data_IF_899992851569
#
_entry.id   IF_899992851569
#
_cell.length_a   1.000
_cell.length_b   1.000
_cell.length_c   1.000
_cell.angle_alpha   90.00
_cell.angle_beta   90.00
_cell.angle_gamma   90.00
#
_symmetry.space_group_name_H-M   'P 1'
#
loop_
_entity.id
_entity.type
_entity.pdbx_description
1 polymer ?
#
# COMPACT_ATOMS: atom_id res chain seq x y z
N UNK A 1 27.33 -36.99 59.82
CA UNK A 1 26.41 -37.90 61.11
C UNK A 1 26.21 -36.34 62.16
N UNK A 2 24.97 -36.64 61.98
CA UNK A 2 24.75 -36.02 63.41
C UNK A 2 24.61 -34.04 63.78
N UNK A 3 23.48 -33.76 63.26
CA UNK A 3 21.97 -32.88 64.39
C UNK A 3 22.53 -31.49 65.18
N UNK A 4 21.75 -30.75 64.83
CA UNK A 4 21.31 -29.44 65.59
C UNK A 4 21.45 -29.36 67.24
N UNK A 5 21.43 -28.03 67.58
CA UNK A 5 20.50 -27.42 68.38
C UNK A 5 19.99 -25.65 68.21
N UNK A 6 19.03 -25.35 67.88
CA UNK A 6 17.63 -25.03 68.25
C UNK A 6 17.75 -23.72 69.35
N UNK A 7 16.84 -22.93 69.40
CA UNK A 7 16.11 -22.08 70.55
C UNK A 7 16.21 -20.71 69.68
N UNK A 8 15.55 -19.77 69.77
CA UNK A 8 14.09 -19.68 70.25
C UNK A 8 13.52 -18.45 69.63
N UNK A 9 11.81 -18.07 69.40
CA UNK A 9 10.89 -17.39 68.89
C UNK A 9 11.57 -15.66 69.81
N UNK A 10 10.91 -14.74 68.99
CA UNK A 10 10.38 -13.71 69.05
C UNK A 10 9.04 -13.54 68.47
N UNK A 11 7.63 -13.49 68.32
CA UNK A 11 6.43 -13.42 68.18
C UNK A 11 6.24 -11.97 68.98
N UNK A 12 6.60 -10.72 67.82
CA UNK A 12 5.03 -9.27 68.06
C UNK A 12 4.82 -9.32 66.86
N UNK A 13 3.15 -9.56 66.65
CA UNK A 13 2.29 -9.19 66.46
C UNK A 13 1.95 -7.62 65.89
N UNK A 14 1.22 -7.43 64.90
CA UNK A 14 -0.09 -6.73 64.99
C UNK A 14 -0.79 -6.85 63.74
N UNK A 15 -1.63 -7.74 63.15
CA UNK A 15 -2.50 -6.54 62.67
C UNK A 15 -2.99 -5.66 62.14
N UNK A 16 -2.96 -5.61 60.32
CA UNK A 16 -3.55 -4.68 59.67
C UNK A 16 -4.15 -4.77 58.38
N UNK A 17 -5.56 -4.73 58.12
CA UNK A 17 -6.28 -5.38 57.26
C UNK A 17 -6.43 -4.39 56.02
N UNK A 18 -6.60 -4.89 54.90
CA UNK A 18 -6.56 -3.81 53.76
C UNK A 18 -6.67 -4.10 52.47
N UNK A 19 -7.39 -5.09 51.94
CA UNK A 19 -7.49 -5.02 50.11
C UNK A 19 -8.22 -3.58 49.37
N UNK A 20 -7.61 -3.75 48.35
CA UNK A 20 -7.76 -3.41 46.92
C UNK A 20 -6.84 -2.92 45.95
N UNK A 21 -6.75 -2.67 44.57
CA UNK A 21 -6.35 -1.40 43.84
C UNK A 21 -5.34 -2.15 43.03
N UNK A 22 -5.58 -2.70 41.96
CA UNK A 22 -4.86 -2.96 40.16
C UNK A 22 -4.06 -1.87 39.98
N UNK A 23 -2.71 -1.64 40.29
CA UNK A 23 -2.06 -1.19 39.23
C UNK A 23 -2.18 -2.03 37.49
N UNK A 24 -2.63 -1.16 37.16
CA UNK A 24 -2.51 -1.63 35.36
C UNK A 24 -1.49 -1.21 35.21
N UNK A 25 -0.76 -1.56 34.59
CA UNK A 25 0.21 -1.60 33.67
C UNK A 25 0.72 -2.97 32.75
N UNK A 26 -0.31 -3.12 31.87
CA UNK A 26 -0.54 -3.98 30.62
C UNK A 26 0.53 -2.99 29.90
N UNK A 27 2.12 -3.11 29.50
CA UNK A 27 2.47 -2.94 28.41
C UNK A 27 2.09 -3.70 27.29
N UNK A 28 1.41 -3.16 26.73
CA UNK A 28 1.33 -3.70 25.02
C UNK A 28 2.23 -3.74 24.00
N UNK A 29 2.96 -4.86 24.49
CA UNK A 29 3.51 -5.05 23.27
C UNK A 29 3.49 -5.61 21.79
N UNK A 30 2.98 -4.60 21.30
CA UNK A 30 2.56 -5.02 19.84
C UNK A 30 3.33 -5.88 19.05
N UNK A 31 2.36 -7.35 19.02
CA UNK A 31 2.52 -8.43 18.07
C UNK A 31 2.67 -7.74 16.85
N UNK A 32 4.38 -8.20 16.49
CA UNK A 32 4.80 -8.27 15.39
C UNK A 32 4.03 -8.88 14.45
N UNK A 33 3.27 -8.36 13.50
CA UNK A 33 2.40 -9.19 12.66
C UNK A 33 3.32 -9.35 11.20
N UNK A 34 3.91 -10.42 11.57
CA UNK A 34 4.62 -11.44 10.66
C UNK A 34 3.94 -10.75 9.50
N UNK A 35 4.15 -10.70 7.94
CA UNK A 35 3.44 -10.47 7.05
C UNK A 35 3.77 -11.79 6.74
N UNK A 36 3.28 -12.75 6.74
CA UNK A 36 3.41 -14.25 5.82
C UNK A 36 3.49 -13.63 4.37
N UNK A 37 4.73 -13.99 3.78
CA UNK A 37 4.86 -13.87 2.25
C UNK A 37 4.20 -15.17 1.75
N UNK A 38 2.60 -14.78 1.74
CA UNK A 38 1.31 -15.05 0.23
C UNK A 38 2.14 -15.04 -0.84
N UNK A 39 3.02 -15.23 -1.26
CA UNK A 39 3.62 -14.72 -2.64
C UNK A 39 3.32 -15.61 -3.39
N UNK A 40 3.97 -16.92 -2.91
CA UNK A 40 3.81 -18.16 -3.99
C UNK A 40 2.48 -18.89 -4.51
N UNK A 41 1.20 -19.06 -3.75
CA UNK A 41 0.19 -19.63 -4.01
C UNK A 41 -0.76 -18.98 -4.93
N UNK A 42 -0.97 -17.57 -4.82
CA UNK A 42 -1.55 -17.00 -5.39
C UNK A 42 -1.27 -17.20 -7.17
N UNK A 43 0.18 -17.02 -7.53
CA UNK A 43 0.64 -16.96 -8.40
C UNK A 43 0.36 -18.53 -9.27
N UNK A 44 0.61 -19.63 -8.72
CA UNK A 44 0.65 -20.82 -8.68
C UNK A 44 -1.16 -21.21 -9.21
N UNK A 45 -1.79 -20.69 -8.31
CA UNK A 45 -3.63 -20.70 -9.16
C UNK A 45 -3.95 -20.07 -10.40
N UNK A 46 -3.19 -18.45 -10.36
CA UNK A 46 -3.32 -18.12 -11.85
C UNK A 46 -2.65 -19.08 -12.98
N UNK A 47 -1.77 -19.45 -12.81
CA UNK A 47 -0.92 -20.30 -13.63
C UNK A 47 -1.76 -21.82 -14.06
N UNK A 48 -2.26 -22.33 -13.03
CA UNK A 48 -3.55 -23.53 -13.09
C UNK A 48 -4.53 -23.11 -13.99
N UNK A 49 -5.30 -22.22 -13.98
CA UNK A 49 -6.48 -21.20 -14.19
C UNK A 49 -6.25 -20.91 -15.76
N UNK A 50 -4.75 -20.48 -15.89
CA UNK A 50 -4.72 -20.53 -17.56
C UNK A 50 -4.57 -21.86 -17.92
N UNK A 51 -3.74 -22.85 -17.34
CA UNK A 51 -3.51 -23.72 -18.06
C UNK A 51 -4.30 -24.83 -18.03
N UNK A 52 -5.30 -24.43 -17.57
CA UNK A 52 -7.16 -25.51 -17.59
C UNK A 52 -8.03 -24.84 -18.64
N UNK A 53 -7.61 -23.38 -18.77
CA UNK A 53 -8.37 -22.99 -19.77
C UNK A 53 -7.50 -23.18 -21.08
N UNK A 54 -6.39 -23.39 -21.51
CA UNK A 54 -5.43 -23.23 -22.41
C UNK A 54 -6.31 -24.74 -23.32
N UNK A 55 -6.37 -25.94 -22.13
CA UNK A 55 -7.17 -27.36 -22.39
C UNK A 55 -8.45 -27.07 -22.99
N UNK A 56 -9.40 -26.54 -21.98
CA UNK A 56 -10.34 -26.49 -22.51
C UNK A 56 -10.99 -25.92 -23.63
N UNK A 57 -10.72 -24.33 -23.46
CA UNK A 57 -11.16 -23.61 -24.55
C UNK A 57 -9.61 -23.26 -25.56
N UNK A 58 -8.88 -23.49 -26.15
CA UNK A 58 -7.93 -23.08 -26.37
C UNK A 58 -7.95 -21.17 -27.24
N UNK A 59 -9.07 -21.23 -28.17
CA UNK A 59 -9.42 -20.01 -28.79
C UNK A 59 -9.10 -18.99 -27.47
N UNK A 60 -10.22 -19.08 -26.38
CA UNK A 60 -9.97 -18.33 -25.16
C UNK A 60 -8.78 -17.87 -25.11
N UNK A 61 -8.43 -19.11 -24.33
CA UNK A 61 -6.88 -19.03 -23.88
C UNK A 61 -5.80 -18.05 -24.95
N UNK A 62 -5.81 -17.73 -26.04
CA UNK A 62 -5.53 -17.38 -26.99
C UNK A 62 -5.59 -16.08 -27.37
N UNK A 63 -6.78 -15.82 -27.07
CA UNK A 63 -6.86 -14.25 -27.00
C UNK A 63 -6.79 -13.80 -25.91
N UNK A 64 -6.87 -14.01 -24.32
CA UNK A 64 -6.36 -14.07 -22.95
C UNK A 64 -4.64 -13.92 -23.26
N UNK A 65 -4.41 -14.40 -23.77
CA UNK A 65 -2.41 -14.00 -24.10
C UNK A 65 -2.31 -12.97 -25.19
N UNK A 66 -2.99 -12.42 -26.25
CA UNK A 66 -2.75 -11.51 -27.29
C UNK A 66 -3.51 -9.93 -26.52
N UNK A 67 -4.62 -10.57 -25.57
CA UNK A 67 -4.77 -9.10 -24.93
C UNK A 67 -4.29 -8.74 -23.75
N UNK A 68 -3.79 -9.71 -23.23
CA UNK A 68 -2.31 -9.32 -21.88
C UNK A 68 -1.45 -9.12 -21.81
N UNK A 69 -1.17 -9.24 -23.46
CA UNK A 69 0.29 -8.74 -23.67
C UNK A 69 1.10 -7.45 -22.87
N UNK A 70 0.49 -6.31 -22.66
CA UNK A 70 1.43 -5.37 -22.39
C UNK A 70 1.40 -5.89 -20.45
N UNK A 71 0.40 -6.70 -19.80
CA UNK A 71 0.66 -6.93 -18.99
C UNK A 71 2.15 -8.17 -18.54
N UNK A 72 2.07 -8.88 -19.47
CA UNK A 72 2.99 -9.76 -19.89
C UNK A 72 4.65 -8.89 -19.61
N UNK A 73 4.94 -8.09 -20.83
CA UNK A 73 5.75 -7.00 -20.51
C UNK A 73 6.41 -6.59 -19.00
N UNK A 74 5.82 -6.42 -18.08
CA UNK A 74 5.66 -5.92 -16.70
C UNK A 74 6.49 -7.19 -16.22
N UNK A 75 5.92 -8.28 -16.35
CA UNK A 75 5.86 -9.55 -16.01
C UNK A 75 7.13 -10.10 -15.96
N UNK A 76 8.23 -9.79 -17.28
CA UNK A 76 9.19 -10.35 -17.36
C UNK A 76 10.27 -8.80 -17.76
N UNK A 77 9.74 -7.95 -17.61
CA UNK A 77 10.97 -6.80 -18.01
C UNK A 77 11.03 -5.90 -16.86
N UNK A 78 10.16 -5.28 -16.13
CA UNK A 78 10.47 -4.72 -14.63
C UNK A 78 10.86 -5.13 -13.65
N UNK A 79 11.79 -4.60 -13.27
CA UNK A 79 12.56 -4.93 -11.85
C UNK A 79 12.71 -3.76 -10.72
N UNK A 80 11.51 -2.42 -10.90
CA UNK A 80 10.92 -2.29 -9.88
C UNK A 80 10.80 -2.71 -8.18
N UNK A 81 10.74 -1.41 -7.62
CA UNK A 81 10.86 -2.19 -5.90
C UNK A 81 8.95 -2.35 -5.70
N UNK A 82 8.75 -1.41 -6.81
CA UNK A 82 6.87 -1.38 -6.59
C UNK A 82 6.16 -2.74 -7.88
N UNK A 83 6.95 -3.13 -8.66
CA UNK A 83 6.54 -4.21 -9.06
C UNK A 83 4.95 -4.46 -9.05
N UNK A 84 4.78 -4.88 -7.53
CA UNK A 84 3.62 -6.17 -7.29
C UNK A 84 2.45 -5.06 -7.52
N UNK A 85 2.61 -3.78 -6.75
CA UNK A 85 1.37 -2.61 -7.21
C UNK A 85 1.31 -2.21 -8.33
N UNK A 86 2.35 -2.19 -9.56
CA UNK A 86 1.81 -2.23 -10.61
C UNK A 86 1.93 -2.82 -11.99
N UNK A 87 2.44 -4.16 -11.43
CA UNK A 87 1.43 -5.68 -11.85
C UNK A 87 0.30 -5.39 -11.49
N UNK A 88 -0.34 -5.33 -10.28
CA UNK A 88 -1.62 -5.78 -9.93
C UNK A 88 -2.71 -4.76 -10.54
N UNK A 89 -2.12 -3.47 -10.61
CA UNK A 89 -3.09 -2.26 -11.02
C UNK A 89 -3.20 -2.44 -12.89
N UNK A 90 -1.91 -2.70 -13.38
CA UNK A 90 -1.75 -3.22 -15.02
C UNK A 90 -2.56 -4.35 -15.29
N UNK A 91 -2.82 -5.43 -14.76
CA UNK A 91 -3.93 -6.78 -14.18
C UNK A 91 -4.82 -6.52 -14.37
N UNK A 92 -5.39 -6.00 -13.56
CA UNK A 92 -6.90 -5.34 -13.42
C UNK A 92 -7.55 -4.62 -14.61
N UNK A 93 -6.56 -3.38 -14.94
CA UNK A 93 -7.28 -2.70 -15.86
C UNK A 93 -7.28 -3.63 -17.25
N UNK A 94 -6.09 -4.22 -17.73
CA UNK A 94 -5.72 -4.95 -18.69
C UNK A 94 -6.92 -6.44 -18.83
N UNK A 95 -7.28 -7.04 -17.89
CA UNK A 95 -7.83 -8.24 -17.84
C UNK A 95 -9.98 -8.04 -18.14
N UNK A 96 -9.56 -6.34 -16.83
CA UNK A 96 -11.02 -5.86 -17.31
C UNK A 96 -11.61 -5.42 -18.93
N UNK A 97 -10.47 -4.59 -19.67
CA UNK A 97 -11.30 -4.54 -21.25
C UNK A 97 -10.84 -5.66 -22.12
N UNK A 98 -10.35 -7.10 -21.58
CA UNK A 98 -10.19 -8.53 -22.47
C UNK A 98 -11.11 -9.15 -21.96
N UNK A 99 -11.77 -9.28 -20.91
CA UNK A 99 -12.94 -9.62 -20.01
C UNK A 99 -14.69 -9.92 -21.65
N UNK A 100 -14.82 -8.64 -21.89
CA UNK A 100 -16.44 -8.56 -22.15
C UNK A 100 -15.69 -9.75 -23.55
N UNK A 101 -15.12 -9.57 -24.29
CA UNK A 101 -14.33 -10.39 -25.67
C UNK A 101 -14.34 -11.58 -25.10
N UNK A 102 -13.92 -12.18 -23.93
CA UNK A 102 -13.63 -13.82 -23.70
C UNK A 102 -15.28 -14.34 -23.50
N UNK A 103 -16.26 -13.29 -22.48
CA UNK A 103 -17.69 -13.73 -22.57
C UNK A 103 -18.16 -13.85 -24.04
N UNK A 104 -18.22 -12.82 -24.74
CA UNK A 104 -18.65 -12.93 -26.08
C UNK A 104 -18.63 -14.10 -26.72
N UNK A 105 -17.12 -14.72 -26.52
CA UNK A 105 -16.29 -16.16 -27.69
C UNK A 105 -17.06 -16.89 -27.04
N UNK A 106 -17.12 -17.08 -25.32
CA UNK A 106 -17.81 -18.05 -24.23
C UNK A 106 -19.50 -18.24 -25.04
N UNK A 107 -19.87 -17.63 -25.15
CA UNK A 107 -21.10 -17.38 -25.68
C UNK A 107 -21.61 -18.05 -26.88
N UNK A 108 -20.55 -17.37 -27.91
CA UNK A 108 -21.02 -17.36 -29.21
C UNK A 108 -20.42 -18.71 -29.50
N UNK A 109 -19.13 -19.12 -28.79
CA UNK A 109 -18.69 -20.62 -28.60
C UNK A 109 -17.35 -20.80 -28.85
N UNK A 110 -16.80 -21.24 -28.66
CA UNK A 110 -15.22 -21.06 -28.87
C UNK A 110 -14.26 -21.81 -30.08
N UNK A 111 -14.28 -20.85 -30.86
CA UNK A 111 -13.80 -21.17 -32.59
C UNK A 111 -12.56 -20.43 -32.56
N UNK A 112 -11.55 -20.71 -33.62
CA UNK A 112 -10.62 -20.09 -34.10
C UNK A 112 -11.51 -18.77 -35.09
N UNK A 113 -12.19 -19.14 -35.68
CA UNK A 113 -12.95 -17.98 -36.42
C UNK A 113 -13.65 -16.88 -36.05
N UNK A 114 -13.76 -17.19 -34.43
CA UNK A 114 -14.53 -15.92 -34.06
C UNK A 114 -13.02 -15.00 -32.89
N UNK A 115 -12.19 -16.22 -32.83
CA UNK A 115 -10.81 -15.33 -32.63
C UNK A 115 -10.51 -14.28 -33.51
N UNK A 116 -10.11 -14.74 -34.94
CA UNK A 116 -10.00 -14.60 -36.03
C UNK A 116 -10.65 -12.78 -35.90
N UNK A 117 -12.07 -13.00 -35.80
CA UNK A 117 -13.04 -12.04 -35.85
C UNK A 117 -12.72 -10.74 -35.16
N UNK A 118 -12.66 -11.33 -33.51
CA UNK A 118 -12.32 -10.14 -32.58
C UNK A 118 -10.24 -9.68 -32.74
N UNK A 119 -9.47 -10.78 -33.21
CA UNK A 119 -8.32 -10.08 -33.51
C UNK A 119 -8.07 -9.06 -34.50
N UNK A 120 -8.85 -9.54 -35.57
CA UNK A 120 -9.18 -8.72 -36.68
C UNK A 120 -10.15 -7.17 -36.50
N UNK A 121 -10.44 -6.73 -35.46
CA UNK A 121 -11.19 -5.62 -35.06
C UNK A 121 -10.29 -4.58 -34.85
N UNK A 122 -10.29 -3.47 -35.29
CA UNK A 122 -9.51 -2.49 -34.37
C UNK A 122 -10.01 -2.11 -33.38
N UNK A 123 -11.75 -1.87 -33.18
CA UNK A 123 -12.23 -1.69 -32.07
C UNK A 123 -11.71 -2.35 -31.01
N UNK A 124 -11.64 -3.64 -31.35
CA UNK A 124 -11.34 -5.01 -30.13
C UNK A 124 -10.50 -4.32 -29.56
N UNK A 125 -9.20 -4.19 -30.02
CA UNK A 125 -7.59 -3.97 -29.81
C UNK A 125 -7.95 -2.29 -29.15
N UNK A 126 -8.57 -1.15 -29.67
CA UNK A 126 -8.12 -0.26 -28.86
C UNK A 126 -9.38 -0.54 -27.55
N UNK A 127 -10.13 -1.04 -27.26
CA UNK A 127 -10.82 -1.26 -26.20
C UNK A 127 -9.60 -1.98 -24.56
N UNK A 128 -9.17 -3.33 -25.29
CA UNK A 128 -8.04 -3.84 -24.99
C UNK A 128 -7.04 -3.13 -24.45
N UNK A 129 -6.13 -2.62 -25.86
CA UNK A 129 -5.13 -1.97 -25.08
C UNK A 129 -5.35 -0.45 -24.64
N UNK A 130 -6.23 0.11 -24.99
CA UNK A 130 -6.95 1.35 -23.77
C UNK A 130 -7.27 1.49 -22.46
N UNK A 131 -7.88 -0.18 -22.30
CA UNK A 131 -7.58 -0.48 -20.67
C UNK A 131 -6.43 -0.96 -20.27
N UNK A 132 -5.60 -1.57 -20.83
CA UNK A 132 -4.50 -1.71 -20.27
C UNK A 132 -3.70 0.08 -20.13
N UNK A 133 -3.75 0.80 -21.08
CA UNK A 133 -3.14 2.22 -20.90
C UNK A 133 -3.81 2.79 -19.78
N UNK A 134 -4.98 2.52 -19.63
CA UNK A 134 -5.59 3.83 -18.52
C UNK A 134 -5.09 2.97 -17.30
N UNK A 135 -4.80 1.49 -16.89
CA UNK A 135 -4.11 1.52 -15.97
C UNK A 135 -2.85 2.20 -15.74
N UNK A 136 -1.85 2.28 -16.64
CA UNK A 136 -0.90 2.86 -16.10
C UNK A 136 -1.31 4.58 -16.36
N UNK A 137 -1.92 4.93 -16.82
CA UNK A 137 -2.79 6.43 -16.55
C UNK A 137 -2.51 6.65 -15.19
N UNK A 138 -3.23 5.45 -14.39
CA UNK A 138 -3.39 5.50 -13.34
C UNK A 138 -2.70 5.60 -12.12
N UNK A 139 -1.61 4.50 -12.46
CA UNK A 139 0.14 5.00 -12.01
C UNK A 139 0.59 6.34 -11.90
N UNK A 140 0.18 6.88 -12.91
CA UNK A 140 1.00 8.15 -13.58
C UNK A 140 0.29 9.23 -12.67
N UNK A 141 -1.46 9.08 -12.07
CA UNK A 141 -2.04 10.17 -11.89
C UNK A 141 -2.79 10.24 -10.20
N UNK A 142 -2.32 9.04 -10.14
CA UNK A 142 -2.46 8.49 -8.47
C UNK A 142 -1.22 9.63 -7.21
N UNK A 143 0.00 9.04 -7.74
CA UNK A 143 0.76 9.73 -7.06
C UNK A 143 1.12 11.42 -6.65
N UNK A 144 0.39 12.02 -8.44
CA UNK A 144 0.39 13.69 -8.31
C UNK A 144 -0.78 14.39 -7.47
N UNK A 145 -2.30 13.10 -7.47
CA UNK A 145 -3.35 13.51 -6.55
C UNK A 145 -2.89 13.42 -5.19
N UNK A 146 -2.07 12.27 -4.61
CA UNK A 146 -1.57 11.68 -3.54
C UNK A 146 -0.64 12.92 -2.54
N UNK A 147 0.15 13.51 -3.52
CA UNK A 147 1.13 14.53 -2.90
C UNK A 147 0.04 16.08 -3.13
N UNK A 148 -0.95 16.78 -4.09
CA UNK A 148 -1.21 17.32 -3.88
C UNK A 148 -2.12 17.46 -2.60
N UNK A 149 -2.66 16.19 -2.24
CA UNK A 149 -3.89 15.86 -1.08
C UNK A 149 -3.10 16.36 0.52
N UNK A 150 -1.67 15.68 0.24
CA UNK A 150 -1.08 15.65 0.82
C UNK A 150 0.17 17.18 1.42
N UNK A 151 0.05 17.82 0.61
CA UNK A 151 0.46 19.48 0.69
C UNK A 151 -0.78 20.68 1.21
N UNK A 152 -1.79 19.92 0.43
CA UNK A 152 -3.05 20.71 1.09
C UNK A 152 -3.01 20.30 2.94
N UNK A 153 -3.51 19.20 3.32
CA UNK A 153 -3.30 18.56 4.76
C UNK A 153 -1.65 19.18 5.63
N UNK A 154 -0.81 19.60 4.81
CA UNK A 154 0.13 20.02 5.32
C UNK A 154 0.68 21.59 5.65
N UNK A 155 -0.58 22.30 4.62
CA UNK A 155 -0.53 23.74 4.70
C UNK A 155 -1.80 24.21 5.99
N UNK A 156 -2.79 23.24 6.45
CA UNK A 156 -3.64 23.32 7.44
C UNK A 156 -2.88 22.87 8.49
N UNK A 157 -2.01 22.41 8.70
CA UNK A 157 -1.07 21.88 9.69
C UNK A 157 0.03 22.83 10.22
N UNK A 158 0.55 23.65 9.19
CA UNK A 158 1.39 24.32 9.52
C UNK A 158 0.41 25.87 9.67
N UNK A 159 -0.20 25.88 9.35
CA UNK A 159 -1.32 27.23 9.73
C UNK A 159 -2.17 27.45 11.47
N UNK A 160 -2.11 25.75 11.64
CA UNK A 160 -2.86 25.62 12.89
C UNK A 160 -1.39 25.93 14.40
N UNK A 161 0.38 25.26 13.35
CA UNK A 161 0.95 26.05 14.40
C UNK A 161 1.77 27.52 14.48
N UNK A 162 1.59 28.03 13.05
CA UNK A 162 1.72 29.69 13.14
C UNK A 162 0.37 30.14 14.50
N UNK A 163 -0.46 29.78 14.14
CA UNK A 163 -1.36 30.21 15.45
C UNK A 163 -1.34 29.77 16.54
N UNK A 164 -0.60 28.45 16.77
CA UNK A 164 -0.49 28.86 17.69
C UNK A 164 0.68 29.34 18.38
N UNK A 165 1.75 29.65 17.95
CA UNK A 165 3.06 30.44 17.76
C UNK A 165 2.78 31.91 17.83
N UNK A 166 1.92 32.73 17.47
CA UNK A 166 1.47 33.64 17.42
C UNK A 166 0.45 33.97 18.91
N UNK A 167 -0.09 33.28 18.81
CA UNK A 167 -0.70 32.88 20.68
C UNK A 167 0.68 32.82 21.79
N UNK A 168 0.92 32.40 21.74
CA UNK A 168 2.12 32.24 22.51
C UNK A 168 2.78 33.58 22.66
N UNK A 169 3.26 34.51 21.48
CA UNK A 169 3.81 35.12 21.43
C UNK A 169 3.40 36.23 22.27
N UNK A 170 1.79 36.75 21.54
CA UNK A 170 1.21 37.17 22.62
C UNK A 170 0.91 37.26 23.63
N UNK A 171 0.68 36.04 24.75
CA UNK A 171 0.59 35.61 26.50
C UNK A 171 1.92 36.02 26.81
N UNK A 172 3.59 35.72 25.96
CA UNK A 172 4.65 35.12 26.82
C UNK A 172 5.80 36.37 26.21
N UNK A 173 5.72 37.03 24.92
CA UNK A 173 6.45 38.11 24.35
C UNK A 173 7.09 37.62 23.83
N UNK A 174 8.06 38.37 22.87
CA UNK A 174 9.00 38.11 21.84
C UNK A 174 9.75 37.03 21.80
N UNK A 175 10.56 36.47 23.48
CA UNK A 175 11.37 36.23 23.48
C UNK A 175 11.55 34.44 23.29
N UNK A 176 10.03 34.28 23.29
CA UNK A 176 9.60 32.65 23.24
C UNK A 176 9.85 31.81 21.40
N UNK A 177 9.88 33.24 20.57
CA UNK A 177 9.63 32.62 19.61
C UNK A 177 11.46 32.75 18.85
N UNK A 178 12.32 32.12 19.22
CA UNK A 178 13.66 32.28 19.13
C UNK A 178 14.38 30.89 19.31
N UNK A 179 13.80 30.32 20.15
CA UNK A 179 14.11 28.70 20.45
C UNK A 179 14.54 27.51 19.69
N UNK A 180 13.60 27.79 18.41
CA UNK A 180 14.19 26.77 17.15
C UNK A 180 14.39 27.68 15.55
N UNK A 181 14.72 28.73 15.50
CA UNK A 181 15.20 28.74 14.49
C UNK A 181 16.45 29.13 13.69
N UNK A 182 16.34 27.65 12.80
CA UNK A 182 17.61 27.98 12.33
C UNK A 182 18.37 29.23 11.33
N UNK A 183 19.02 29.67 10.89
CA UNK A 183 19.29 30.91 10.69
C UNK A 183 18.99 30.80 8.86
N UNK A 184 17.98 32.13 8.67
CA UNK A 184 17.68 32.40 7.39
C UNK A 184 19.49 32.75 6.79
N UNK A 185 19.68 31.96 5.88
CA UNK A 185 21.04 32.95 5.21
C UNK A 185 20.43 34.20 4.51
N UNK A 186 21.00 35.31 4.07
CA UNK A 186 20.27 36.01 3.75
C UNK A 186 20.68 36.28 1.97
N UNK A 187 19.40 36.54 1.22
CA UNK A 187 19.59 36.54 -0.33
C UNK A 187 21.28 37.59 -0.78
N UNK A 188 21.79 37.56 -1.54
CA UNK A 188 22.47 38.04 -2.05
C UNK A 188 21.81 39.49 -3.07
N UNK A 189 21.93 40.50 -2.75
CA UNK A 189 21.49 41.89 -3.18
C UNK A 189 22.18 41.90 -4.27
N UNK A 190 21.18 41.47 -5.29
CA UNK A 190 21.31 42.44 -6.82
C UNK A 190 21.97 44.00 -6.31
N UNK A 191 22.96 44.15 -6.79
CA UNK A 191 23.01 45.95 -7.12
C UNK A 191 24.67 45.92 -7.25
N UNK A 192 25.44 45.86 -8.80
CA UNK A 192 24.64 47.30 -9.76
C UNK A 192 25.07 48.61 -8.93
N UNK A 193 26.62 48.56 -9.50
CA UNK A 193 27.61 49.65 -9.54
C UNK A 193 28.95 49.45 -9.93
#
# INVERSE_FOLDING_TARGET
MAQKPTKAKDKTSSKGAGKAGASAQKSNKKSGRNQKKAGGTGRLLVYAVLATMLFVAPPIAALAILGLMPTFVILFVDIAPEKSTRLSAMFAFNLAGVLPYMVQMWEQGPSFANLMRIVGDVMAWTVMLGAAGAGAAVLWVCPVLAAGIQQYLNSDRAYKLEKQRDALIKEWGEGVSSARRAPKEPKPAASAQ
#
